data_IF_247613041096
#
_entry.id   IF_247613041096
#
_cell.length_a   1.000
_cell.length_b   1.000
_cell.length_c   1.000
_cell.angle_alpha   90.00
_cell.angle_beta   90.00
_cell.angle_gamma   90.00
#
_symmetry.space_group_name_H-M   'P 1'
#
loop_
_entity.id
_entity.type
_entity.pdbx_description
1 polymer ?
#
# COMPACT_ATOMS: atom_id res chain seq x y z
N UNK A 1 18.42 -58.93 -1.12
CA UNK A 1 19.40 -57.98 -1.59
C UNK A 1 20.73 -58.16 -1.29
N UNK A 2 21.77 -58.76 -2.99
CA UNK A 2 23.02 -59.28 -2.95
C UNK A 2 24.36 -58.27 -2.18
N UNK A 3 24.62 -57.86 -1.35
CA UNK A 3 26.03 -57.45 -0.73
C UNK A 3 27.15 -58.43 -0.92
N UNK A 4 27.54 -58.75 -2.68
CA UNK A 4 28.57 -59.49 -2.37
C UNK A 4 29.92 -59.02 -3.88
N UNK A 5 29.31 -58.02 -4.45
CA UNK A 5 29.87 -57.64 -5.74
C UNK A 5 31.04 -56.90 -5.82
N UNK A 6 31.63 -55.69 -4.70
CA UNK A 6 32.54 -55.09 -4.47
C UNK A 6 33.65 -55.17 -4.20
N UNK A 7 33.90 -56.00 -2.93
CA UNK A 7 35.08 -56.73 -3.23
C UNK A 7 35.76 -57.00 -3.93
N UNK A 8 35.08 -58.00 -4.82
CA UNK A 8 35.78 -58.99 -5.84
C UNK A 8 36.37 -58.08 -6.75
N UNK A 9 35.77 -57.04 -7.28
CA UNK A 9 36.19 -56.06 -8.58
C UNK A 9 37.36 -55.51 -8.05
N UNK A 10 37.96 -54.76 -6.80
CA UNK A 10 38.68 -54.24 -6.48
C UNK A 10 40.08 -55.61 -6.17
N UNK A 11 39.87 -56.85 -6.13
CA UNK A 11 40.96 -57.58 -5.84
C UNK A 11 41.21 -58.27 -6.92
N UNK A 12 39.94 -58.01 -8.28
CA UNK A 12 40.73 -58.16 -9.43
C UNK A 12 41.59 -57.30 -10.08
N UNK A 13 40.96 -56.06 -9.65
CA UNK A 13 42.01 -54.59 -10.13
C UNK A 13 43.09 -54.56 -9.67
N UNK A 14 43.56 -54.83 -8.39
CA UNK A 14 44.80 -55.07 -7.76
C UNK A 14 45.82 -56.10 -8.75
N UNK A 15 45.41 -57.40 -8.77
CA UNK A 15 45.65 -58.42 -9.17
C UNK A 15 46.90 -58.12 -10.91
N UNK A 16 45.54 -57.28 -11.65
CA UNK A 16 46.12 -57.09 -12.98
C UNK A 16 46.64 -55.79 -13.28
N UNK A 17 47.01 -54.76 -12.15
CA UNK A 17 48.09 -53.63 -12.10
C UNK A 17 49.05 -54.10 -11.51
N UNK A 18 49.41 -55.41 -10.70
CA UNK A 18 50.45 -55.81 -10.19
C UNK A 18 51.28 -56.71 -11.11
N UNK A 19 50.34 -57.31 -11.77
CA UNK A 19 50.98 -58.51 -13.49
C UNK A 19 51.09 -57.20 -14.17
N UNK A 20 51.03 -56.17 -14.09
CA UNK A 20 51.61 -55.06 -15.16
C UNK A 20 52.67 -54.43 -14.47
N UNK A 21 52.72 -54.24 -13.66
CA UNK A 21 53.52 -53.58 -12.99
C UNK A 21 54.73 -54.63 -12.39
N UNK A 22 54.51 -55.65 -12.79
CA UNK A 22 55.91 -57.03 -12.64
C UNK A 22 56.03 -56.93 -13.93
N UNK A 23 55.88 -56.66 -15.36
CA UNK A 23 56.45 -56.25 -16.80
C UNK A 23 56.78 -54.87 -16.88
N UNK A 24 56.35 -54.08 -15.59
CA UNK A 24 57.11 -53.01 -16.44
C UNK A 24 58.17 -52.45 -15.29
N UNK A 25 58.52 -53.32 -14.18
CA UNK A 25 59.89 -53.39 -13.48
C UNK A 25 60.66 -53.77 -14.63
N UNK A 26 61.80 -52.99 -14.97
CA UNK A 26 62.70 -53.23 -16.24
C UNK A 26 63.88 -54.41 -15.69
N UNK A 27 64.23 -55.16 -16.60
CA UNK A 27 64.81 -56.25 -16.69
C UNK A 27 66.29 -55.91 -16.07
N UNK A 28 67.38 -56.29 -15.29
CA UNK A 28 68.40 -55.79 -15.60
C UNK A 28 69.28 -56.61 -16.44
N UNK A 29 68.82 -57.80 -17.01
CA UNK A 29 69.10 -58.41 -18.53
C UNK A 29 69.12 -57.56 -19.95
N UNK A 30 67.96 -56.12 -19.61
CA UNK A 30 68.04 -56.05 -20.70
C UNK A 30 68.24 -54.42 -20.93
N UNK A 31 69.58 -53.94 -19.78
CA UNK A 31 70.20 -52.53 -19.65
C UNK A 31 71.40 -53.16 -20.72
N UNK A 32 71.55 -51.88 -21.42
CA UNK A 32 72.34 -51.97 -22.25
C UNK A 32 73.91 -52.36 -22.56
N UNK A 33 74.45 -52.20 -21.01
CA UNK A 33 75.62 -52.81 -20.64
C UNK A 33 75.44 -53.81 -19.76
N UNK A 34 74.28 -54.41 -19.69
CA UNK A 34 74.04 -55.63 -19.30
C UNK A 34 75.21 -56.49 -19.15
N UNK A 35 75.83 -57.17 -20.31
CA UNK A 35 76.89 -58.00 -20.38
C UNK A 35 77.98 -57.17 -19.72
N UNK A 36 78.31 -56.09 -19.55
CA UNK A 36 79.70 -55.90 -18.65
C UNK A 36 79.40 -55.63 -17.36
N UNK A 37 78.17 -55.53 -16.74
CA UNK A 37 77.47 -55.96 -15.14
C UNK A 37 77.55 -57.38 -14.68
N UNK A 38 76.91 -58.01 -15.79
CA UNK A 38 77.15 -59.58 -15.52
C UNK A 38 78.15 -60.54 -15.66
N UNK A 39 79.22 -60.18 -17.12
CA UNK A 39 81.10 -60.82 -16.82
C UNK A 39 81.69 -60.94 -15.91
N UNK A 40 81.81 -61.77 -15.49
CA UNK A 40 83.19 -62.58 -14.84
C UNK A 40 83.94 -62.84 -15.17
N UNK A 41 84.99 -61.25 -15.21
CA UNK A 41 86.58 -61.60 -16.03
C UNK A 41 87.39 -61.75 -15.03
N UNK A 42 87.00 -62.50 -13.48
CA UNK A 42 88.13 -63.00 -12.90
C UNK A 42 87.71 -64.98 -13.08
N UNK A 43 86.72 -65.07 -13.54
CA UNK A 43 86.14 -65.92 -13.89
C UNK A 43 86.50 -66.56 -15.28
N UNK A 44 86.33 -65.86 -16.33
CA UNK A 44 86.91 -66.57 -17.26
C UNK A 44 88.43 -66.09 -17.56
N UNK A 45 89.59 -65.41 -16.95
CA UNK A 45 90.81 -65.22 -16.48
C UNK A 45 91.12 -66.47 -16.15
N UNK A 46 90.40 -67.36 -14.86
CA UNK A 46 90.69 -68.50 -14.12
C UNK A 46 90.62 -69.77 -15.10
N UNK A 47 89.58 -69.56 -15.92
CA UNK A 47 89.30 -70.49 -17.03
C UNK A 47 90.49 -70.65 -17.89
N UNK A 48 91.18 -69.37 -18.05
CA UNK A 48 92.19 -69.89 -19.39
C UNK A 48 93.40 -70.39 -18.36
N UNK A 49 93.36 -69.82 -16.80
CA UNK A 49 95.02 -70.07 -16.38
C UNK A 49 94.95 -71.57 -15.98
N UNK A 50 94.00 -72.12 -15.89
CA UNK A 50 93.40 -73.47 -15.79
C UNK A 50 93.59 -74.40 -17.02
N UNK A 51 93.93 -73.98 -18.31
CA UNK A 51 93.92 -74.73 -19.02
C UNK A 51 92.70 -75.01 -19.99
N UNK A 52 91.99 -74.99 -19.45
CA UNK A 52 90.29 -75.24 -19.82
C UNK A 52 89.73 -74.84 -21.00
N UNK A 53 90.51 -73.71 -21.81
CA UNK A 53 90.53 -73.23 -22.73
C UNK A 53 91.55 -73.46 -24.07
N UNK A 54 92.12 -74.33 -25.06
CA UNK A 54 93.07 -74.25 -25.59
C UNK A 54 93.55 -73.62 -26.27
N UNK A 55 93.20 -72.33 -26.57
CA UNK A 55 93.45 -71.10 -27.16
C UNK A 55 93.52 -69.55 -26.77
N UNK A 56 94.47 -68.86 -27.64
CA UNK A 56 94.19 -67.36 -27.25
C UNK A 56 92.88 -66.61 -27.48
N UNK A 57 92.33 -67.34 -28.29
CA UNK A 57 91.07 -66.95 -28.66
C UNK A 57 89.86 -67.11 -27.69
N UNK A 58 90.16 -67.82 -26.64
CA UNK A 58 88.77 -68.58 -26.11
C UNK A 58 88.12 -67.68 -24.69
N UNK A 59 88.92 -66.88 -24.62
CA UNK A 59 88.11 -65.51 -23.33
C UNK A 59 87.39 -64.57 -24.20
N UNK A 60 87.38 -64.54 -25.62
CA UNK A 60 86.17 -64.24 -26.56
C UNK A 60 84.93 -64.97 -26.75
N UNK A 61 85.49 -66.51 -27.31
CA UNK A 61 84.61 -67.24 -26.84
C UNK A 61 84.10 -67.70 -25.77
N UNK A 62 84.40 -66.93 -24.89
CA UNK A 62 83.73 -67.42 -23.45
C UNK A 62 82.77 -66.31 -23.25
N UNK A 63 83.03 -65.46 -23.86
CA UNK A 63 82.23 -64.28 -23.12
C UNK A 63 80.86 -64.00 -24.24
N UNK A 64 81.12 -64.72 -25.67
CA UNK A 64 80.16 -64.83 -26.76
C UNK A 64 79.42 -66.04 -26.56
N UNK A 65 79.31 -66.85 -25.31
CA UNK A 65 79.06 -67.70 -24.64
C UNK A 65 77.65 -67.71 -23.81
N UNK A 66 78.67 -66.58 -22.85
CA UNK A 66 78.10 -66.09 -21.68
C UNK A 66 76.82 -65.33 -22.87
N UNK A 67 77.14 -64.32 -23.40
CA UNK A 67 75.92 -63.25 -24.15
C UNK A 67 75.18 -64.45 -24.83
N UNK A 68 75.37 -65.48 -25.22
CA UNK A 68 74.00 -66.32 -25.99
C UNK A 68 73.44 -67.00 -24.58
N UNK A 69 73.90 -67.80 -23.71
CA UNK A 69 73.13 -68.17 -22.32
C UNK A 69 72.00 -66.59 -21.69
N UNK A 70 72.49 -65.67 -21.81
CA UNK A 70 71.86 -64.38 -21.19
C UNK A 70 70.77 -64.16 -22.42
N UNK A 71 71.22 -64.42 -23.71
CA UNK A 71 69.86 -63.82 -24.81
C UNK A 71 68.42 -64.48 -23.96
N UNK A 72 68.99 -66.53 -24.03
CA UNK A 72 68.25 -66.93 -23.50
C UNK A 72 67.60 -67.26 -22.60
N UNK A 73 67.81 -66.38 -21.28
CA UNK A 73 67.75 -65.83 -20.29
C UNK A 73 66.43 -64.45 -20.89
N UNK A 74 67.05 -63.90 -21.53
CA UNK A 74 66.05 -62.34 -21.76
C UNK A 74 65.03 -63.28 -22.64
N UNK A 75 65.02 -64.16 -23.32
CA UNK A 75 63.83 -65.04 -24.22
C UNK A 75 63.13 -65.69 -23.17
N UNK A 76 63.16 -66.28 -22.20
CA UNK A 76 62.78 -67.15 -20.91
C UNK A 76 61.69 -66.06 -20.13
N UNK A 77 61.65 -64.45 -20.25
CA UNK A 77 61.05 -63.73 -19.60
C UNK A 77 60.91 -63.60 -18.07
N UNK A 78 61.77 -64.04 -17.89
CA UNK A 78 61.85 -64.60 -15.84
C UNK A 78 60.63 -64.57 -15.36
N UNK A 79 59.55 -65.70 -16.03
CA UNK A 79 58.61 -66.00 -15.56
C UNK A 79 59.07 -67.55 -15.00
N UNK A 80 59.52 -68.61 -15.76
CA UNK A 80 60.06 -69.62 -15.51
C UNK A 80 61.42 -69.97 -15.22
N UNK A 81 61.63 -70.43 -13.82
CA UNK A 81 62.77 -71.09 -13.79
C UNK A 81 63.60 -71.69 -14.96
N UNK A 82 64.76 -71.18 -15.59
CA UNK A 82 65.35 -71.58 -16.40
C UNK A 82 66.14 -72.93 -16.24
N UNK A 83 65.47 -74.04 -17.12
CA UNK A 83 66.04 -75.49 -17.46
C UNK A 83 67.60 -75.66 -17.26
N UNK A 84 68.13 -75.86 -16.31
CA UNK A 84 69.52 -76.21 -16.13
C UNK A 84 70.23 -77.36 -17.03
N UNK A 85 69.17 -77.94 -17.79
CA UNK A 85 69.21 -79.26 -18.81
C UNK A 85 69.36 -78.50 -20.76
N UNK A 86 68.19 -77.36 -20.33
CA UNK A 86 68.65 -76.38 -22.18
C UNK A 86 69.66 -75.94 -21.92
N UNK A 87 70.24 -75.31 -20.09
CA UNK A 87 71.38 -74.06 -20.83
C UNK A 87 72.01 -75.01 -20.98
N UNK A 88 72.90 -76.37 -20.35
CA UNK A 88 73.62 -77.45 -20.61
C UNK A 88 73.62 -77.92 -21.94
N UNK A 89 72.38 -78.11 -22.72
CA UNK A 89 72.79 -78.64 -24.10
C UNK A 89 73.00 -77.48 -25.30
N UNK A 90 72.59 -75.88 -25.06
CA UNK A 90 73.15 -75.11 -25.93
C UNK A 90 74.61 -74.79 -25.23
N UNK A 91 75.37 -75.19 -24.62
CA UNK A 91 77.24 -74.98 -24.71
C UNK A 91 77.91 -76.29 -25.62
N UNK A 92 78.80 -75.58 -26.57
CA UNK A 92 79.45 -76.53 -27.48
C UNK A 92 80.20 -77.61 -26.55
N UNK A 93 79.89 -79.13 -26.46
CA UNK A 93 80.64 -79.63 -26.48
C UNK A 93 82.00 -79.60 -26.22
N UNK A 94 82.89 -78.68 -26.75
CA UNK A 94 84.44 -78.55 -27.55
C UNK A 94 85.11 -78.15 -26.10
N UNK A 95 83.85 -77.33 -24.96
CA UNK A 95 84.53 -76.80 -23.71
C UNK A 95 84.85 -77.82 -22.46
N UNK A 96 85.48 -77.61 -21.57
CA UNK A 96 85.82 -78.49 -20.55
C UNK A 96 84.69 -78.62 -19.30
N UNK A 97 84.41 -79.76 -19.00
CA UNK A 97 82.84 -79.75 -18.33
C UNK A 97 82.73 -79.39 -17.17
N UNK A 98 84.09 -78.47 -16.37
CA UNK A 98 84.68 -77.51 -15.34
C UNK A 98 84.09 -76.62 -15.66
N UNK A 99 84.36 -75.78 -16.95
CA UNK A 99 83.54 -74.24 -17.49
C UNK A 99 82.22 -73.82 -18.27
N UNK A 100 82.09 -75.40 -18.51
CA UNK A 100 80.53 -75.47 -18.93
C UNK A 100 79.55 -75.46 -17.81
N UNK A 101 80.06 -75.75 -16.30
CA UNK A 101 79.53 -75.83 -15.29
C UNK A 101 79.41 -74.27 -14.59
N UNK A 102 80.73 -73.80 -14.79
CA UNK A 102 80.77 -72.23 -13.88
C UNK A 102 79.93 -71.53 -14.80
N UNK A 103 79.82 -71.82 -16.24
CA UNK A 103 78.96 -70.43 -16.86
C UNK A 103 77.53 -70.90 -16.48
N UNK A 104 77.21 -71.86 -16.48
CA UNK A 104 75.54 -72.53 -15.84
C UNK A 104 75.25 -71.72 -14.47
N UNK A 105 76.46 -71.97 -13.56
CA UNK A 105 76.23 -71.23 -12.31
C UNK A 105 75.93 -69.99 -12.55
N UNK A 106 77.21 -69.27 -13.20
CA UNK A 106 77.04 -67.94 -13.01
C UNK A 106 75.56 -67.70 -13.43
N UNK A 107 74.94 -68.13 -14.96
CA UNK A 107 73.99 -67.41 -15.50
C UNK A 107 72.56 -67.67 -14.34
N UNK A 108 72.72 -69.10 -13.74
CA UNK A 108 71.92 -69.45 -12.71
C UNK A 108 72.13 -67.86 -11.54
N UNK A 109 73.06 -68.04 -11.08
CA UNK A 109 73.19 -66.75 -10.07
C UNK A 109 72.50 -65.49 -10.45
N UNK A 110 72.71 -65.22 -11.78
CA UNK A 110 72.13 -63.81 -12.25
C UNK A 110 70.60 -64.30 -12.42
N UNK A 111 70.34 -65.42 -12.70
CA UNK A 111 68.70 -65.37 -12.58
C UNK A 111 67.94 -64.99 -11.02
N UNK A 112 68.95 -65.78 -10.01
CA UNK A 112 68.37 -65.68 -8.84
C UNK A 112 68.44 -63.78 -8.26
N UNK A 113 69.54 -62.89 -8.62
CA UNK A 113 69.73 -62.16 -8.89
C UNK A 113 68.31 -61.53 -8.90
N UNK A 114 67.83 -61.25 -10.77
CA UNK A 114 66.94 -61.06 -10.88
C UNK A 114 65.49 -61.21 -10.16
N UNK A 115 65.30 -62.43 -9.62
CA UNK A 115 63.73 -62.71 -8.79
C UNK A 115 64.41 -61.82 -8.04
N UNK A 116 65.47 -61.72 -6.85
CA UNK A 116 65.70 -60.85 -6.33
C UNK A 116 65.23 -59.63 -5.93
N UNK A 117 65.49 -58.83 -7.24
CA UNK A 117 65.15 -57.73 -7.58
C UNK A 117 64.06 -57.06 -7.43
N UNK A 118 63.38 -58.26 -8.56
CA UNK A 118 61.66 -58.25 -9.09
C UNK A 118 60.98 -58.55 -7.37
N UNK A 119 61.33 -59.20 -6.56
CA UNK A 119 60.38 -59.40 -5.47
C UNK A 119 60.79 -58.07 -4.87
N UNK A 120 62.29 -57.24 -4.64
CA UNK A 120 62.03 -56.29 -3.62
C UNK A 120 61.18 -55.17 -4.40
N UNK A 121 61.03 -54.91 -5.72
CA UNK A 121 60.95 -54.46 -6.64
C UNK A 121 58.88 -53.57 -6.57
N UNK A 122 58.59 -55.56 -6.59
CA UNK A 122 57.35 -55.51 -6.28
C UNK A 122 56.66 -54.77 -4.73
N UNK A 123 57.35 -55.37 -3.92
CA UNK A 123 56.98 -54.78 -2.29
C UNK A 123 57.13 -53.70 -2.42
N UNK A 124 58.01 -52.77 -2.80
CA UNK A 124 58.08 -51.81 -2.63
C UNK A 124 56.84 -50.82 -3.34
N UNK A 125 56.43 -51.61 -4.53
CA UNK A 125 55.16 -51.37 -5.28
C UNK A 125 54.16 -51.24 -4.48
N UNK A 126 53.82 -52.45 -3.83
CA UNK A 126 53.08 -52.64 -2.64
C UNK A 126 53.02 -51.91 -1.67
N UNK A 127 54.18 -51.19 -1.01
CA UNK A 127 54.00 -49.97 -0.06
C UNK A 127 53.54 -48.70 -0.49
N UNK A 128 53.96 -48.35 -1.65
CA UNK A 128 53.49 -46.91 -2.31
C UNK A 128 52.37 -47.36 -2.90
N UNK A 129 51.49 -48.40 -2.81
CA UNK A 129 50.37 -48.49 -3.13
C UNK A 129 49.39 -48.38 -2.01
N UNK A 130 50.10 -48.96 -0.82
CA UNK A 130 49.45 -49.08 0.33
C UNK A 130 49.22 -47.64 1.45
N UNK A 131 50.45 -47.13 0.54
CA UNK A 131 50.68 -45.20 1.19
C UNK A 131 49.96 -44.35 0.14
N UNK A 132 49.60 -44.72 -1.15
CA UNK A 132 48.77 -44.18 -1.90
C UNK A 132 46.66 -44.37 -1.22
N UNK A 133 46.72 -45.67 -0.95
CA UNK A 133 45.37 -45.75 -0.54
C UNK A 133 44.85 -44.90 0.74
N UNK A 134 45.74 -44.94 1.30
CA UNK A 134 45.91 -44.46 2.78
C UNK A 134 45.62 -42.98 2.38
N UNK A 135 46.59 -42.43 1.51
CA UNK A 135 46.59 -40.47 1.73
C UNK A 135 44.40 -40.40 0.60
N UNK A 136 44.42 -41.18 -0.01
CA UNK A 136 42.99 -41.28 -0.80
C UNK A 136 41.78 -41.82 0.54
N UNK A 137 42.33 -42.75 1.26
CA UNK A 137 41.08 -42.14 2.39
C UNK A 137 41.11 -41.36 3.21
N UNK A 138 42.60 -41.33 3.93
CA UNK A 138 42.31 -39.18 4.39
C UNK A 138 42.01 -38.33 3.56
N UNK A 139 42.28 -38.21 2.70
CA UNK A 139 41.81 -37.45 1.05
C UNK A 139 40.18 -36.83 1.66
N UNK A 140 39.33 -38.44 1.55
CA UNK A 140 38.24 -38.50 1.34
C UNK A 140 37.28 -38.12 2.75
N UNK A 141 38.33 -38.64 3.38
CA UNK A 141 37.50 -38.62 4.79
C UNK A 141 37.40 -36.79 5.17
N UNK A 142 38.61 -36.11 4.96
CA UNK A 142 39.04 -34.74 5.07
C UNK A 142 37.62 -34.24 4.51
N UNK A 143 37.40 -34.58 2.85
CA UNK A 143 36.55 -33.48 2.02
C UNK A 143 35.14 -33.91 2.28
N UNK A 144 34.78 -35.18 3.01
CA UNK A 144 33.59 -35.41 3.99
C UNK A 144 33.30 -34.64 4.70
N UNK A 145 34.07 -34.42 5.73
CA UNK A 145 33.98 -33.81 6.92
C UNK A 145 34.29 -32.37 6.42
N UNK A 146 34.58 -31.38 4.96
CA UNK A 146 34.32 -29.94 4.79
C UNK A 146 33.13 -29.77 4.57
N UNK A 147 32.11 -31.23 3.39
CA UNK A 147 31.07 -30.99 2.99
C UNK A 147 30.08 -30.62 4.34
N UNK A 148 30.14 -31.48 4.77
CA UNK A 148 29.17 -31.62 6.39
C UNK A 148 29.33 -30.30 7.04
N UNK A 149 30.36 -30.03 7.23
CA UNK A 149 30.83 -28.67 7.93
C UNK A 149 30.11 -27.69 7.11
N UNK A 150 30.53 -27.41 5.75
CA UNK A 150 29.55 -26.39 5.09
C UNK A 150 27.87 -26.44 4.46
N UNK A 151 27.64 -28.10 5.12
CA UNK A 151 26.24 -28.08 4.65
C UNK A 151 25.59 -27.82 6.15
N UNK A 152 26.40 -28.29 6.87
CA UNK A 152 25.41 -27.97 8.53
C UNK A 152 25.11 -26.10 8.94
N UNK A 153 26.73 -25.32 8.11
CA UNK A 153 26.51 -23.96 8.70
C UNK A 153 25.93 -23.40 7.49
N UNK A 154 25.73 -23.39 6.35
CA UNK A 154 24.60 -22.93 5.13
C UNK A 154 22.97 -23.58 6.00
N UNK A 155 22.73 -24.61 6.64
CA UNK A 155 21.42 -24.96 6.88
C UNK A 155 21.27 -23.88 7.97
N UNK A 156 21.89 -24.10 9.37
CA UNK A 156 22.12 -22.74 10.44
C UNK A 156 21.32 -21.66 9.81
N UNK A 157 22.18 -20.89 8.85
CA UNK A 157 22.23 -19.54 8.67
C UNK A 157 21.03 -19.89 7.76
N UNK A 158 20.47 -20.76 7.02
CA UNK A 158 19.11 -20.56 6.20
C UNK A 158 17.98 -20.98 6.84
N UNK A 159 17.74 -22.09 8.29
CA UNK A 159 16.89 -21.68 9.54
C UNK A 159 17.25 -20.44 10.08
N UNK A 160 18.33 -19.66 10.39
CA UNK A 160 18.56 -18.41 10.96
C UNK A 160 17.77 -17.26 10.26
N UNK A 161 17.58 -17.28 9.03
CA UNK A 161 17.05 -16.45 8.18
C UNK A 161 15.64 -17.04 7.72
N UNK A 162 15.22 -17.77 8.33
CA UNK A 162 13.88 -17.91 8.36
C UNK A 162 12.91 -17.86 9.36
N UNK A 163 13.54 -18.34 10.56
CA UNK A 163 13.30 -17.54 11.71
C UNK A 163 13.15 -16.07 11.91
N UNK A 164 14.13 -15.07 11.27
CA UNK A 164 14.32 -13.42 11.69
C UNK A 164 13.40 -13.24 10.70
N UNK A 165 13.03 -13.79 9.38
CA UNK A 165 11.57 -13.45 8.29
C UNK A 165 10.15 -13.55 9.04
N UNK A 166 10.69 -14.85 10.06
CA UNK A 166 9.00 -15.10 10.89
C UNK A 166 8.78 -13.86 11.59
N UNK A 167 9.93 -13.74 12.55
CA UNK A 167 9.55 -12.66 13.38
C UNK A 167 9.67 -11.56 12.46
N UNK A 168 9.63 -10.96 11.63
CA UNK A 168 9.57 -9.72 11.03
C UNK A 168 7.82 -9.49 10.69
N UNK A 169 7.59 -10.92 10.15
CA UNK A 169 6.58 -10.62 9.30
C UNK A 169 5.29 -10.95 11.02
N UNK A 170 5.55 -11.02 11.68
CA UNK A 170 4.67 -11.16 12.81
C UNK A 170 4.67 -10.45 13.53
N UNK A 171 5.89 -9.38 13.51
CA UNK A 171 5.80 -7.90 13.91
C UNK A 171 4.81 -7.13 13.19
N UNK A 172 5.18 -7.25 11.76
CA UNK A 172 4.40 -6.37 10.71
C UNK A 172 2.64 -6.83 10.76
N UNK A 173 2.65 -8.27 11.50
CA UNK A 173 1.19 -8.45 11.89
C UNK A 173 0.83 -7.47 13.09
N UNK A 174 1.16 -7.85 13.94
CA UNK A 174 1.16 -7.11 15.45
C UNK A 174 0.53 -5.66 14.85
N UNK A 175 1.30 -4.93 14.26
CA UNK A 175 1.49 -3.22 13.89
C UNK A 175 0.10 -2.96 13.02
N UNK A 176 -0.16 -4.28 11.99
CA UNK A 176 -1.07 -3.83 11.57
C UNK A 176 -2.58 -4.11 12.25
N UNK A 177 -2.91 -5.02 13.05
CA UNK A 177 -3.81 -5.67 14.36
C UNK A 177 -4.07 -4.56 14.84
N UNK A 178 -2.85 -3.77 15.55
CA UNK A 178 -2.97 -2.65 16.27
C UNK A 178 -3.55 -1.24 15.89
N UNK A 179 -3.00 -1.06 14.13
CA UNK A 179 -3.57 0.26 13.57
C UNK A 179 -5.15 -0.33 13.46
N UNK A 180 -6.05 -1.44 12.85
CA UNK A 180 -6.89 -2.29 12.67
C UNK A 180 -7.62 -1.38 14.26
N UNK A 181 -7.06 -2.33 14.77
CA UNK A 181 -8.14 -1.64 16.62
C UNK A 181 -8.62 -0.33 16.64
N UNK A 182 -6.96 0.33 16.69
CA UNK A 182 -7.10 1.87 16.58
C UNK A 182 -8.21 2.63 15.45
N UNK A 183 -8.17 2.26 14.64
CA UNK A 183 -9.08 2.85 13.37
C UNK A 183 -10.69 2.14 13.70
N UNK A 184 -11.13 0.93 14.07
CA UNK A 184 -12.20 0.24 14.79
C UNK A 184 -12.18 1.52 16.09
N UNK A 185 -11.45 1.97 17.07
CA UNK A 185 -12.01 2.34 17.92
C UNK A 185 -12.31 4.20 17.83
N UNK A 186 -11.45 4.79 16.65
CA UNK A 186 -11.76 5.74 16.14
C UNK A 186 -13.48 5.66 15.58
N UNK A 187 -13.63 4.50 14.69
CA UNK A 187 -15.07 4.32 14.28
C UNK A 187 -16.28 4.39 15.00
N UNK A 188 -15.81 3.79 16.38
CA UNK A 188 -17.02 3.69 17.25
C UNK A 188 -17.65 5.28 17.80
N UNK A 189 -16.10 5.83 18.36
CA UNK A 189 -16.05 7.70 18.56
C UNK A 189 -17.21 7.79 17.72
N UNK A 190 -16.89 8.14 16.42
CA UNK A 190 -17.19 8.92 15.61
C UNK A 190 -18.73 8.46 15.58
N UNK A 191 -19.22 7.29 15.46
CA UNK A 191 -20.44 6.83 15.82
C UNK A 191 -21.18 7.59 16.42
N UNK A 192 -20.50 7.51 17.96
CA UNK A 192 -21.34 8.04 19.14
C UNK A 192 -21.42 9.05 19.29
N UNK A 193 -20.47 9.97 18.51
CA UNK A 193 -20.67 11.64 18.20
C UNK A 193 -21.80 11.88 17.60
N UNK A 194 -21.70 11.02 16.33
CA UNK A 194 -22.95 11.08 15.09
C UNK A 194 -24.34 10.67 15.85
N UNK A 195 -24.39 10.01 16.63
CA UNK A 195 -25.69 9.49 17.37
C UNK A 195 -25.88 10.54 18.80
N UNK A 196 -25.19 11.71 18.85
CA UNK A 196 -25.15 12.51 19.73
C UNK A 196 -25.94 13.82 18.85
N UNK A 197 -25.01 14.13 18.20
CA UNK A 197 -25.58 15.31 17.01
C UNK A 197 -26.77 14.92 16.44
N UNK A 198 -26.97 13.53 16.15
CA UNK A 198 -28.55 13.47 15.49
C UNK A 198 -29.57 13.82 16.58
N UNK A 199 -29.27 13.38 18.05
CA UNK A 199 -30.10 13.56 19.06
C UNK A 199 -30.32 14.82 19.64
N UNK A 200 -29.01 16.09 19.21
CA UNK A 200 -29.11 17.61 19.54
C UNK A 200 -30.46 18.12 18.44
N UNK A 201 -29.61 17.66 17.35
CA UNK A 201 -30.47 18.30 16.06
C UNK A 201 -31.97 18.20 16.04
N UNK A 202 -32.40 16.81 16.24
CA UNK A 202 -33.94 16.31 16.88
C UNK A 202 -34.31 16.75 17.78
N UNK A 203 -33.83 17.29 18.75
CA UNK A 203 -34.40 18.01 20.01
C UNK A 203 -34.67 19.52 19.91
N UNK A 204 -33.69 20.54 18.82
CA UNK A 204 -33.32 21.32 18.14
C UNK A 204 -34.59 21.75 17.40
N UNK A 205 -34.98 20.93 15.96
CA UNK A 205 -36.23 20.52 15.51
C UNK A 205 -37.43 20.53 16.37
N UNK A 206 -37.46 19.59 16.92
CA UNK A 206 -38.61 19.35 18.01
C UNK A 206 -38.98 21.13 18.70
N UNK A 207 -38.01 21.59 19.48
CA UNK A 207 -38.42 23.33 19.68
C UNK A 207 -38.50 24.02 18.64
N UNK A 208 -38.21 24.18 17.89
CA UNK A 208 -38.12 24.62 16.70
C UNK A 208 -39.34 24.96 15.99
N UNK A 209 -40.24 23.32 16.00
CA UNK A 209 -41.53 23.35 15.59
C UNK A 209 -42.31 23.87 16.50
N UNK A 210 -42.50 23.74 17.97
CA UNK A 210 -43.34 24.33 18.85
C UNK A 210 -43.61 25.82 18.91
N UNK A 211 -42.61 25.93 18.65
CA UNK A 211 -42.38 28.04 18.19
C UNK A 211 -42.99 28.11 17.23
N UNK A 212 -42.58 27.22 16.19
CA UNK A 212 -43.70 27.40 14.92
C UNK A 212 -44.89 27.67 15.02
N UNK A 213 -45.72 26.35 15.76
CA UNK A 213 -46.96 26.17 15.94
C UNK A 213 -47.05 27.32 17.22
N UNK A 214 -46.59 27.56 17.93
CA UNK A 214 -46.96 28.91 18.99
C UNK A 214 -47.27 30.12 18.11
N UNK A 215 -46.55 30.53 17.75
CA UNK A 215 -46.52 31.64 16.52
C UNK A 215 -47.62 31.67 15.44
N UNK A 216 -47.96 30.53 15.15
CA UNK A 216 -49.02 30.25 14.19
C UNK A 216 -50.35 30.64 14.58
N UNK A 217 -50.38 29.81 15.99
CA UNK A 217 -51.95 30.40 16.93
C UNK A 217 -51.23 31.37 17.00
N UNK A 218 -50.81 32.37 17.80
CA UNK A 218 -50.82 34.22 17.66
C UNK A 218 -51.07 34.81 16.45
N UNK A 219 -50.15 34.02 15.52
CA UNK A 219 -50.69 34.66 14.36
C UNK A 219 -52.07 34.78 13.71
N UNK A 220 -53.16 34.17 13.99
CA UNK A 220 -53.96 33.52 14.15
C UNK A 220 -55.15 34.04 14.69
N UNK A 221 -54.85 34.27 16.24
CA UNK A 221 -55.40 34.75 17.20
C UNK A 221 -55.06 36.80 17.16
N UNK A 222 -54.62 37.25 16.69
CA UNK A 222 -54.04 38.83 16.10
C UNK A 222 -54.93 38.82 14.70
N UNK A 223 -55.31 38.14 13.93
CA UNK A 223 -55.37 37.85 12.61
C UNK A 223 -56.75 38.14 12.66
N UNK A 224 -57.60 37.23 13.96
CA UNK A 224 -59.00 37.21 14.34
C UNK A 224 -59.29 38.71 15.18
N UNK A 225 -58.95 39.09 15.70
CA UNK A 225 -58.90 40.14 16.63
C UNK A 225 -59.02 41.69 15.51
N UNK A 226 -57.91 41.35 14.45
CA UNK A 226 -57.68 42.53 13.40
C UNK A 226 -59.11 42.81 12.46
N UNK A 227 -59.45 41.28 12.17
CA UNK A 227 -61.07 40.86 12.08
C UNK A 227 -62.53 42.06 12.37
N UNK A 228 -62.24 41.39 13.68
CA UNK A 228 -63.27 42.03 14.65
C UNK A 228 -63.29 43.51 14.91
N UNK A 229 -62.02 44.00 14.86
CA UNK A 229 -61.95 45.45 14.59
C UNK A 229 -62.47 46.59 13.87
N UNK A 230 -61.62 45.51 12.60
CA UNK A 230 -62.55 45.82 10.78
C UNK A 230 -63.73 45.81 11.01
N UNK A 231 -64.45 45.00 11.37
CA UNK A 231 -65.80 44.72 11.64
C UNK A 231 -66.75 45.95 12.30
N UNK A 232 -66.22 45.94 13.64
CA UNK A 232 -66.53 46.92 14.50
C UNK A 232 -66.43 48.46 13.91
N UNK A 233 -65.29 48.68 13.31
CA UNK A 233 -64.89 49.98 12.51
C UNK A 233 -66.14 50.17 11.25
N UNK A 234 -66.38 49.13 10.77
CA UNK A 234 -67.37 49.14 9.36
C UNK A 234 -69.07 49.82 9.83
N UNK A 235 -68.96 48.74 11.10
CA UNK A 235 -70.26 48.43 12.08
C UNK A 235 -70.42 50.41 12.75
N UNK A 236 -69.47 50.75 13.20
CA UNK A 236 -69.40 52.15 13.57
C UNK A 236 -69.34 53.35 12.58
N UNK A 237 -68.66 52.86 11.11
CA UNK A 237 -69.11 53.87 9.72
C UNK A 237 -70.72 53.99 9.54
N UNK A 238 -70.97 52.32 9.35
CA UNK A 238 -72.28 52.43 8.70
C UNK A 238 -73.48 53.16 9.66
N UNK A 239 -73.18 53.32 10.78
CA UNK A 239 -74.00 53.99 12.49
C UNK A 239 -73.54 55.29 12.32
N UNK A 240 -72.18 55.85 11.95
CA UNK A 240 -72.43 57.50 11.87
C UNK A 240 -72.94 57.89 10.17
N UNK A 241 -73.15 56.63 9.42
CA UNK A 241 -73.48 57.64 8.04
C UNK A 241 -75.33 57.42 8.45
N UNK A 242 -75.87 56.58 9.06
CA UNK A 242 -77.21 56.40 9.24
C UNK A 242 -77.75 57.67 10.14
N UNK A 243 -76.73 58.32 11.14
CA UNK A 243 -76.91 59.10 12.46
C UNK A 243 -76.99 60.29 11.04
N UNK A 244 -75.92 60.04 10.70
CA UNK A 244 -75.77 61.55 9.88
C UNK A 244 -77.12 61.53 8.83
N UNK A 245 -77.64 60.56 7.87
CA UNK A 245 -78.82 60.65 7.37
C UNK A 245 -80.09 61.18 8.28
N UNK A 246 -80.00 60.92 9.22
CA UNK A 246 -81.04 60.89 10.17
C UNK A 246 -81.35 62.68 10.72
N UNK A 247 -79.66 62.68 11.57
CA UNK A 247 -79.47 64.43 11.29
C UNK A 247 -80.35 65.27 10.30
N UNK A 248 -79.40 65.11 8.97
CA UNK A 248 -80.01 65.78 7.69
C UNK A 248 -81.74 65.84 7.65
N UNK A 249 -82.43 64.71 7.82
CA UNK A 249 -83.66 64.28 7.80
C UNK A 249 -83.94 65.12 8.98
N UNK A 250 -83.83 65.01 10.01
CA UNK A 250 -84.76 65.98 11.04
C UNK A 250 -84.41 67.48 10.81
N UNK A 251 -82.89 67.77 10.01
CA UNK A 251 -82.73 69.80 9.76
C UNK A 251 -83.54 69.75 8.53
N UNK A 252 -83.97 69.11 7.52
CA UNK A 252 -85.12 69.23 6.43
C UNK A 252 -86.03 69.39 7.17
N UNK A 253 -86.82 68.51 8.05
CA UNK A 253 -87.90 68.64 8.47
C UNK A 253 -88.41 69.75 9.60
N UNK A 254 -87.25 70.18 10.42
CA UNK A 254 -87.00 71.27 11.23
C UNK A 254 -87.09 72.75 10.01
N UNK A 255 -86.48 72.64 9.19
CA UNK A 255 -86.33 73.64 8.04
C UNK A 255 -88.02 73.43 7.70
N UNK A 256 -88.50 72.29 6.94
CA UNK A 256 -89.61 72.56 6.47
C UNK A 256 -91.13 73.25 7.49
N UNK A 257 -90.95 73.03 9.12
CA UNK A 257 -91.80 73.12 9.83
C UNK A 257 -91.66 74.96 10.31
N UNK A 258 -90.40 75.63 10.03
CA UNK A 258 -90.08 76.77 9.92
C UNK A 258 -90.30 77.91 9.22
N UNK A 259 -90.08 77.29 7.95
CA UNK A 259 -90.76 77.64 6.86
C UNK A 259 -92.43 77.35 6.63
N UNK A 260 -93.45 76.83 7.22
CA UNK A 260 -94.97 76.14 7.44
C UNK A 260 -94.98 76.90 8.50
N UNK A 261 -94.31 77.43 9.95
CA UNK A 261 -94.31 78.23 10.38
C UNK A 261 -94.28 80.05 10.28
N UNK A 262 -93.08 80.44 9.42
CA UNK A 262 -93.30 81.33 8.15
C UNK A 262 -94.38 81.87 7.91
N UNK A 263 -94.72 80.58 6.89
CA UNK A 263 -96.16 81.32 5.94
C UNK A 263 -97.48 81.09 6.55
N UNK A 264 -97.70 80.47 7.96
CA UNK A 264 -98.61 80.84 8.71
C UNK A 264 -99.02 82.33 9.29
N UNK A 265 -97.11 82.27 10.17
CA UNK A 265 -96.66 83.63 10.42
C UNK A 265 -97.44 84.93 9.24
N UNK A 266 -96.64 84.41 7.93
CA UNK A 266 -97.21 85.99 6.83
C UNK A 266 -98.39 86.03 6.46
N UNK A 267 -99.93 84.73 7.10
CA UNK A 267 -101.14 84.48 6.42
C UNK A 267 -101.75 85.35 7.84
N UNK A 268 -101.00 85.11 9.25
CA UNK A 268 -101.72 86.14 10.27
C UNK A 268 -101.12 87.34 10.47
N UNK A 269 -100.34 87.68 9.93
CA UNK A 269 -99.84 89.31 9.84
C UNK A 269 -100.64 90.35 8.35
N UNK A 270 -100.76 88.89 7.53
CA UNK A 270 -101.64 89.40 6.19
C UNK A 270 -103.30 89.85 6.87
N UNK A 271 -103.61 88.48 7.74
CA UNK A 271 -105.03 88.62 8.77
C UNK A 271 -105.26 89.56 9.63
N UNK A 272 -103.71 89.92 9.84
CA UNK A 272 -103.92 91.35 11.75
C UNK A 272 -103.68 92.91 9.85
N UNK A 273 -103.07 92.76 9.28
CA UNK A 273 -103.08 94.30 8.57
C UNK A 273 -104.39 94.20 7.85
N UNK A 274 -104.93 92.77 7.25
CA UNK A 274 -106.35 92.91 6.90
C UNK A 274 -106.87 93.36 7.88
N UNK A 275 -107.38 92.76 9.20
CA UNK A 275 -107.54 93.52 10.10
C UNK A 275 -107.68 95.31 10.16
N UNK A 276 -107.01 96.04 10.57
CA UNK A 276 -105.86 97.18 10.74
C UNK A 276 -106.72 97.88 9.52
N UNK A 277 -106.57 97.57 8.18
CA UNK A 277 -107.29 98.01 7.28
C UNK A 277 -108.76 98.51 7.17
N UNK A 278 -109.03 97.06 7.69
CA UNK A 278 -110.78 97.58 7.72
C UNK A 278 -110.75 98.38 8.98
N UNK A 279 -109.91 98.47 10.62
CA UNK A 279 -110.28 99.13 11.14
C UNK A 279 -110.09 100.59 10.89
N UNK A 280 -108.91 100.91 9.94
CA UNK A 280 -108.70 101.94 9.55
C UNK A 280 -109.64 102.92 8.54
N UNK A 281 -110.18 101.97 7.71
CA UNK A 281 -111.36 102.39 7.05
C UNK A 281 -112.51 103.01 7.61
N UNK A 282 -112.54 102.84 8.79
CA UNK A 282 -113.76 103.06 9.67
C UNK A 282 -113.53 103.60 10.32
N UNK A 283 -112.40 104.92 10.35
CA UNK A 283 -111.60 105.74 11.62
C UNK A 283 -111.67 107.23 10.45
N UNK A 284 -112.01 107.85 10.07
CA UNK A 284 -112.46 109.57 9.91
C UNK A 284 -111.39 110.07 8.86
N UNK A 285 -112.37 109.89 7.70
CA UNK A 285 -112.42 111.53 6.70
C UNK A 285 -112.94 112.46 7.62
N UNK A 286 -112.29 113.01 8.61
CA UNK A 286 -112.01 114.99 8.67
C UNK A 286 -110.38 115.05 9.70
N UNK A 287 -110.04 115.93 8.64
CA UNK A 287 -109.28 117.12 9.68
C UNK A 287 -107.99 116.81 10.53
N UNK A 288 -106.66 117.25 10.11
CA UNK A 288 -105.77 117.94 9.37
C UNK A 288 -105.07 118.47 10.39
N UNK A 289 -103.61 118.57 9.24
CA UNK A 289 -102.61 119.71 9.68
C UNK A 289 -101.59 119.49 10.82
N UNK A 290 -100.29 119.02 10.91
CA UNK A 290 -98.97 119.63 10.77
C UNK A 290 -98.04 118.75 10.91
N UNK A 291 -97.01 117.98 10.47
CA UNK A 291 -95.86 119.06 9.68
C UNK A 291 -94.73 118.98 10.89
N UNK A 292 -93.92 117.73 10.69
CA UNK A 292 -92.62 118.21 11.10
C UNK A 292 -91.49 116.90 10.63
N UNK A 293 -90.60 117.31 9.43
CA UNK A 293 -89.50 116.92 8.96
C UNK A 293 -88.78 116.16 10.17
N UNK A 294 -87.63 115.06 9.98
CA UNK A 294 -86.55 115.16 8.84
C UNK A 294 -86.01 113.87 9.18
N UNK A 295 -86.04 112.84 8.30
CA UNK A 295 -85.02 112.63 7.47
C UNK A 295 -84.36 111.16 7.36
N UNK A 296 -84.84 110.55 5.88
CA UNK A 296 -84.35 109.57 4.70
C UNK A 296 -82.79 109.28 5.61
N UNK A 297 -81.99 107.97 4.69
CA UNK A 297 -82.39 107.08 3.93
C UNK A 297 -81.42 105.91 3.99
N UNK A 298 -81.14 105.06 2.79
CA UNK A 298 -81.75 103.69 2.84
C UNK A 298 -80.77 102.59 2.20
N UNK A 299 -81.06 101.81 2.07
CA UNK A 299 -80.22 100.46 0.79
C UNK A 299 -79.63 99.39 1.65
N UNK A 300 -79.22 97.88 0.95
CA UNK A 300 -80.23 97.10 -0.02
C UNK A 300 -79.08 96.21 0.11
N UNK A 301 -79.10 94.82 -0.09
CA UNK A 301 -78.52 93.51 -0.53
C UNK A 301 -77.85 93.19 0.44
N UNK A 302 -76.88 91.68 0.40
CA UNK A 302 -76.95 90.93 -0.61
C UNK A 302 -75.98 89.48 -0.81
N UNK A 303 -76.12 88.21 -0.77
CA UNK A 303 -75.66 87.42 -0.68
C UNK A 303 -74.20 87.63 -0.37
N UNK A 304 -73.30 86.50 0.29
CA UNK A 304 -72.30 85.74 -0.09
C UNK A 304 -71.75 84.76 1.01
N UNK A 305 -71.67 83.44 0.39
CA UNK A 305 -70.99 82.73 0.63
C UNK A 305 -69.58 82.39 1.58
N UNK A 306 -69.10 82.32 2.48
CA UNK A 306 -67.61 82.05 2.47
C UNK A 306 -67.58 80.72 3.25
N UNK A 307 -66.96 79.53 2.69
CA UNK A 307 -65.96 78.01 3.35
C UNK A 307 -65.21 78.67 3.68
N UNK A 308 -64.31 77.92 4.74
CA UNK A 308 -63.64 77.56 4.96
C UNK A 308 -62.72 77.53 6.34
N UNK A 309 -62.82 76.79 7.49
CA UNK A 309 -61.34 75.84 8.21
C UNK A 309 -61.18 76.28 9.39
N UNK A 310 -61.68 75.99 10.39
CA UNK A 310 -60.78 75.69 11.88
C UNK A 310 -60.52 74.71 11.88
N UNK A 311 -59.48 74.02 12.89
CA UNK A 311 -58.04 73.35 12.37
C UNK A 311 -58.31 72.38 12.68
N UNK A 312 -57.06 71.24 12.35
CA UNK A 312 -56.57 69.73 12.46
C UNK A 312 -55.49 69.77 13.23
N UNK A 313 -55.19 69.48 14.25
CA UNK A 313 -54.23 68.87 14.63
C UNK A 313 -53.79 67.41 14.36
N UNK A 314 -53.01 67.28 13.51
CA UNK A 314 -51.56 65.94 13.77
C UNK A 314 -50.30 66.45 13.03
N UNK A 315 -49.65 66.80 13.02
CA UNK A 315 -48.23 66.48 12.63
C UNK A 315 -47.89 65.08 12.25
N UNK A 316 -47.42 64.91 10.77
CA UNK A 316 -46.72 64.02 10.40
C UNK A 316 -45.47 64.30 10.96
N UNK A 317 -44.04 63.55 11.32
CA UNK A 317 -43.33 63.10 10.34
C UNK A 317 -42.93 61.67 11.13
N UNK A 318 -41.75 60.66 10.16
CA UNK A 318 -42.44 60.07 8.56
C UNK A 318 -41.96 58.66 9.10
N UNK A 319 -42.23 58.11 8.12
CA UNK A 319 -41.87 56.25 7.73
C UNK A 319 -40.46 56.45 7.75
N UNK A 320 -39.75 56.16 8.43
CA UNK A 320 -38.15 55.64 8.22
C UNK A 320 -38.25 54.08 9.32
N UNK A 321 -37.75 53.73 8.61
CA UNK A 321 -37.25 52.37 9.47
C UNK A 321 -38.37 50.74 9.43
N UNK A 322 -38.18 50.29 7.99
CA UNK A 322 -38.41 48.53 7.51
C UNK A 322 -37.91 48.24 6.25
N UNK A 323 -36.79 48.90 5.80
CA UNK A 323 -35.49 48.32 5.53
C UNK A 323 -34.18 47.76 5.77
N UNK A 324 -33.87 47.15 7.07
CA UNK A 324 -32.85 46.98 7.67
C UNK A 324 -32.81 45.74 8.66
N UNK A 325 -33.64 44.59 8.30
CA UNK A 325 -33.19 42.80 8.59
C UNK A 325 -32.97 41.64 7.34
N UNK A 326 -32.71 42.43 5.79
CA UNK A 326 -33.13 41.62 5.27
C UNK A 326 -31.38 41.28 4.44
N UNK A 327 -30.52 42.34 5.16
CA UNK A 327 -28.85 41.50 4.92
C UNK A 327 -28.36 41.13 6.09
N UNK A 328 -29.04 40.84 7.08
CA UNK A 328 -28.46 40.62 7.97
C UNK A 328 -28.60 38.63 7.45
N UNK A 329 -29.61 38.28 7.52
CA UNK A 329 -30.03 36.83 6.89
C UNK A 329 -29.04 36.13 5.49
N UNK A 330 -29.12 37.14 4.53
CA UNK A 330 -28.10 36.99 3.48
C UNK A 330 -26.56 36.47 3.50
N UNK A 331 -26.09 37.56 4.63
CA UNK A 331 -25.00 37.37 5.01
C UNK A 331 -24.23 35.76 5.75
N UNK A 332 -25.22 35.43 6.60
CA UNK A 332 -25.52 34.02 7.03
C UNK A 332 -25.33 32.92 6.38
N UNK A 333 -26.27 33.11 5.08
CA UNK A 333 -25.89 32.13 4.05
C UNK A 333 -24.80 31.71 3.03
N UNK A 334 -24.43 32.95 2.62
CA UNK A 334 -22.80 33.28 2.24
C UNK A 334 -22.18 32.62 3.30
N UNK A 335 -21.87 33.06 4.66
CA UNK A 335 -20.78 32.44 5.21
C UNK A 335 -20.83 31.19 5.14
N UNK A 336 -22.17 30.15 5.56
CA UNK A 336 -22.29 28.35 5.00
C UNK A 336 -21.99 27.86 3.79
N UNK A 337 -22.02 28.72 3.06
CA UNK A 337 -21.14 28.35 1.65
C UNK A 337 -19.79 28.23 1.44
N UNK A 338 -19.36 29.21 2.16
CA UNK A 338 -17.57 29.00 2.54
C UNK A 338 -16.72 27.85 3.04
N UNK A 339 -17.86 27.57 3.62
CA UNK A 339 -16.98 26.27 4.55
C UNK A 339 -17.18 24.91 3.67
N UNK A 340 -17.70 25.00 2.70
CA UNK A 340 -18.11 23.82 2.01
C UNK A 340 -16.86 24.26 0.99
N UNK A 341 -16.08 25.62 0.64
CA UNK A 341 -15.13 25.51 -0.29
C UNK A 341 -13.64 24.99 0.55
N UNK A 342 -13.70 24.32 1.87
CA UNK A 342 -12.48 24.33 2.65
C UNK A 342 -12.34 21.79 2.52
N UNK A 343 -13.60 21.81 1.90
CA UNK A 343 -13.38 20.13 1.82
C UNK A 343 -13.04 20.12 0.23
N UNK A 344 -13.06 21.32 -0.75
CA UNK A 344 -11.89 21.59 -1.63
C UNK A 344 -10.92 21.28 -1.68
N UNK A 345 -10.20 22.15 -1.02
CA UNK A 345 -8.99 22.62 -0.12
C UNK A 345 -8.10 20.60 -0.07
N UNK A 346 -8.56 19.95 0.74
CA UNK A 346 -8.65 18.57 1.31
C UNK A 346 -8.14 17.81 -0.07
N UNK A 347 -9.15 18.04 -0.78
CA UNK A 347 -8.64 16.85 -1.72
C UNK A 347 -7.03 17.32 -3.10
N UNK A 348 -7.25 18.19 -2.58
CA UNK A 348 -5.90 18.69 -3.33
C UNK A 348 -4.57 18.19 -2.93
N UNK A 349 -4.61 17.87 -1.33
CA UNK A 349 -3.66 17.25 -0.77
C UNK A 349 -3.35 15.60 -0.71
N UNK A 350 -4.50 15.14 -1.07
CA UNK A 350 -4.76 13.25 -1.21
C UNK A 350 -4.22 13.31 -2.70
N UNK A 351 -4.00 14.17 -4.24
CA UNK A 351 -3.84 14.27 -4.63
C UNK A 351 -2.22 13.94 -5.24
N UNK A 352 -1.57 14.82 -3.96
CA UNK A 352 0.02 14.95 -3.99
C UNK A 352 0.82 13.56 -3.37
N UNK A 353 -0.18 13.38 -2.46
CA UNK A 353 0.75 11.49 -2.02
C UNK A 353 0.00 10.87 -3.41
N UNK A 354 -0.78 10.86 -3.46
CA UNK A 354 -0.53 9.33 -4.62
C UNK A 354 -0.03 10.17 -5.51
N UNK A 355 0.85 10.85 -6.21
CA UNK A 355 1.54 11.44 -7.15
C UNK A 355 3.30 10.52 -6.35
N UNK A 356 3.15 10.95 -5.48
CA UNK A 356 4.56 10.34 -5.02
C UNK A 356 4.72 8.81 -4.69
N UNK A 357 3.63 8.39 -4.21
CA UNK A 357 3.69 6.76 -4.16
C UNK A 357 3.77 5.88 -5.33
N UNK A 358 3.56 6.87 -6.56
CA UNK A 358 3.27 5.98 -7.80
C UNK A 358 4.58 6.27 -8.24
N UNK A 359 5.25 6.94 -8.00
CA UNK A 359 7.06 7.49 -8.64
C UNK A 359 7.65 6.75 -7.43
N UNK A 360 7.91 5.90 -6.76
CA UNK A 360 8.44 4.86 -5.78
C UNK A 360 8.34 3.56 -6.15
N UNK A 361 7.01 3.07 -7.18
CA UNK A 361 6.99 1.86 -7.63
C UNK A 361 7.16 1.82 -8.77
#
# INVERSE_FOLDING_TARGET
MKRGGVTGMFAQSKRVRQAEAARLIGRLCDLKDAAYVFFDDHAAGLAKERGLLRSWTATEKYRDLEKQLLDILRESHGIDAIDERQLRETIPNELLPESAEALVQQVLRHQRYENAARELALEAIEEAQVEHERAMHKLKLEHETEITRVKVSCDMRSTADVEAIGDHLQQTREDYDEKVTNLENKVTLLKSKLEEAAAKQHEVESKAREQLEEMEDALQEMQERVAKAEEERDLKREAAHKLKEEVIGNDRLTVANLNRIKSLEADLQASQTASFYSAVLSINRASSKSSFAIGLPPWLGGASFHVMMMPSPRTCPPLARALHVNSCLLERMVAQASEVSILSSGNKCLRAEFREVRARS
#
